data_IF_593704526346
#
_entry.id   IF_593704526346
#
_cell.length_a   1.000
_cell.length_b   1.000
_cell.length_c   1.000
_cell.angle_alpha   90.00
_cell.angle_beta   90.00
_cell.angle_gamma   90.00
#
_symmetry.space_group_name_H-M   'P 1'
#
loop_
_entity.id
_entity.type
_entity.pdbx_description
1 polymer ?
#
# COMPACT_ATOMS: atom_id res chain seq x y z
N UNK A 1 -26.83 -23.31 91.27
CA UNK A 1 -26.78 -21.85 90.16
C UNK A 1 -25.63 -21.23 89.57
N UNK A 2 -25.92 -21.80 88.61
CA UNK A 2 -24.63 -21.50 87.44
C UNK A 2 -24.80 -20.94 86.08
N UNK A 3 -24.36 -19.36 86.23
CA UNK A 3 -24.76 -18.42 84.73
C UNK A 3 -23.61 -19.10 83.84
N UNK A 4 -23.96 -19.82 82.36
CA UNK A 4 -22.93 -19.91 81.41
C UNK A 4 -23.16 -18.93 80.57
N UNK A 5 -21.78 -17.78 80.27
CA UNK A 5 -21.60 -16.95 79.37
C UNK A 5 -21.47 -17.71 77.97
N UNK A 6 -22.17 -17.64 77.05
CA UNK A 6 -22.05 -17.46 75.10
C UNK A 6 -20.75 -16.83 74.65
N UNK A 7 -20.01 -17.75 74.30
CA UNK A 7 -19.05 -16.36 73.97
C UNK A 7 -19.21 -16.36 72.48
N UNK A 8 -19.91 -15.34 71.62
CA UNK A 8 -20.14 -15.46 70.35
C UNK A 8 -19.31 -14.81 69.30
N UNK A 9 -18.04 -15.69 68.99
CA UNK A 9 -16.52 -15.40 68.25
C UNK A 9 -17.49 -14.92 66.71
N UNK A 10 -17.42 -13.59 66.55
CA UNK A 10 -17.73 -12.89 65.24
C UNK A 10 -16.18 -13.39 64.34
N UNK A 11 -16.54 -14.27 63.61
CA UNK A 11 -15.57 -14.37 62.03
C UNK A 11 -15.74 -13.41 60.88
N UNK A 12 -14.78 -12.14 61.27
CA UNK A 12 -14.85 -11.07 60.01
C UNK A 12 -14.34 -11.82 58.61
N UNK A 13 -15.22 -12.23 57.81
CA UNK A 13 -14.04 -12.95 56.75
C UNK A 13 -13.94 -11.51 55.55
N UNK A 14 -12.57 -11.27 55.43
CA UNK A 14 -12.13 -10.48 54.58
C UNK A 14 -12.12 -10.99 53.35
N UNK A 15 -13.24 -10.37 52.85
CA UNK A 15 -13.18 -10.50 51.39
C UNK A 15 -12.40 -9.07 50.37
N UNK A 16 -11.12 -10.40 50.19
CA UNK A 16 -10.51 -9.68 48.94
C UNK A 16 -11.10 -9.06 47.76
N UNK A 17 -10.96 -8.10 48.11
CA UNK A 17 -11.42 -7.14 46.42
C UNK A 17 -10.18 -7.48 45.47
N UNK A 18 -10.09 -8.46 44.42
CA UNK A 18 -9.45 -8.79 43.63
C UNK A 18 -9.50 -7.41 42.46
N UNK A 19 -9.12 -6.94 42.77
CA UNK A 19 -8.67 -5.45 41.54
C UNK A 19 -8.63 -5.91 40.50
N UNK A 20 -9.64 -6.12 39.79
CA UNK A 20 -9.84 -6.44 38.19
C UNK A 20 -9.00 -5.18 37.23
N UNK A 21 -7.57 -5.21 37.43
CA UNK A 21 -6.79 -4.42 36.64
C UNK A 21 -7.52 -4.31 34.99
N UNK A 22 -8.25 -4.01 35.00
CA UNK A 22 -8.68 -3.64 33.05
C UNK A 22 -7.28 -3.31 32.83
N UNK A 23 -6.48 -4.43 32.31
CA UNK A 23 -5.34 -4.00 31.03
C UNK A 23 -6.37 -3.02 29.68
N UNK A 24 -6.40 -1.98 30.01
CA UNK A 24 -6.77 -1.08 28.83
C UNK A 24 -5.78 -0.98 27.61
N UNK A 25 -5.94 -1.68 27.14
CA UNK A 25 -5.16 -1.97 25.72
C UNK A 25 -4.89 -0.45 25.60
N UNK A 26 -3.93 -0.09 25.37
CA UNK A 26 -3.11 1.48 25.28
C UNK A 26 -2.91 1.19 23.39
N UNK A 27 -4.29 1.49 23.18
CA UNK A 27 -4.51 2.22 21.85
C UNK A 27 -3.72 3.22 21.68
N UNK A 28 -3.16 3.33 20.37
CA UNK A 28 -2.09 4.73 20.24
C UNK A 28 -3.12 5.96 20.43
N UNK A 29 -3.25 6.40 22.10
CA UNK A 29 -3.88 7.30 21.64
C UNK A 29 -3.68 9.02 21.22
N UNK A 30 -2.31 8.90 20.43
CA UNK A 30 -1.71 10.35 19.77
C UNK A 30 -1.24 10.26 18.37
N UNK A 31 -1.44 10.02 17.54
CA UNK A 31 -1.32 9.76 16.21
C UNK A 31 -0.15 11.18 15.36
N UNK A 32 -0.11 12.19 15.90
CA UNK A 32 0.08 13.49 15.86
C UNK A 32 1.95 13.64 15.84
N UNK A 33 3.11 12.75 16.51
CA UNK A 33 4.40 12.26 16.70
C UNK A 33 3.99 11.61 15.39
N UNK A 34 3.68 10.32 15.02
CA UNK A 34 3.99 9.47 14.31
C UNK A 34 3.70 10.36 12.67
N UNK A 35 2.85 10.52 12.50
CA UNK A 35 2.36 11.58 11.56
C UNK A 35 3.42 11.89 10.87
N UNK A 36 4.09 12.83 11.78
CA UNK A 36 5.34 14.14 11.78
C UNK A 36 6.30 13.33 11.15
N UNK A 37 6.80 12.07 12.32
CA UNK A 37 8.31 11.26 12.19
C UNK A 37 8.07 11.28 10.68
N UNK A 38 6.91 10.02 10.36
CA UNK A 38 7.05 9.47 8.55
C UNK A 38 6.62 10.29 7.90
N UNK A 39 6.43 11.37 7.76
CA UNK A 39 5.59 12.43 6.73
C UNK A 39 7.68 12.67 6.61
N UNK A 40 8.16 13.58 7.50
CA UNK A 40 9.10 13.82 7.60
C UNK A 40 10.25 12.71 7.07
N UNK A 41 10.82 11.84 7.43
CA UNK A 41 11.26 10.71 6.63
C UNK A 41 11.20 9.69 5.55
N UNK A 42 9.63 10.04 4.82
CA UNK A 42 9.35 9.35 3.77
C UNK A 42 8.77 10.17 2.90
N UNK A 43 8.26 11.71 3.24
CA UNK A 43 7.16 12.63 2.57
C UNK A 43 7.44 12.83 1.47
N UNK A 44 8.95 13.56 1.27
CA UNK A 44 9.60 13.74 -0.21
C UNK A 44 10.03 12.74 -0.75
N UNK A 45 9.79 11.24 -1.18
CA UNK A 45 10.14 10.36 -1.66
C UNK A 45 8.67 9.27 -2.00
N UNK A 46 7.58 10.21 -1.74
CA UNK A 46 6.07 10.13 -2.06
C UNK A 46 5.74 10.96 -3.04
N UNK A 47 5.92 10.67 -4.48
CA UNK A 47 5.43 11.91 -5.68
C UNK A 47 3.90 11.04 -6.76
N UNK A 48 4.00 12.16 -7.59
CA UNK A 48 3.03 11.89 -8.78
C UNK A 48 3.26 11.66 -9.67
N UNK A 49 3.14 10.89 -10.55
CA UNK A 49 2.86 10.42 -11.90
C UNK A 49 1.71 10.60 -12.66
N UNK A 50 2.03 11.15 -13.56
CA UNK A 50 1.14 11.58 -14.78
C UNK A 50 1.72 10.41 -16.18
N UNK A 51 0.90 10.29 -16.58
CA UNK A 51 0.60 9.41 -17.89
C UNK A 51 -0.05 9.60 -18.80
N UNK A 52 0.04 8.86 -20.22
CA UNK A 52 -1.46 8.81 -21.27
C UNK A 52 -2.01 7.45 -21.67
N UNK A 53 -3.25 7.15 -21.01
CA UNK A 53 -3.43 5.89 -21.21
C UNK A 53 -4.19 5.23 -22.48
N UNK A 54 -3.80 4.92 -23.47
CA UNK A 54 -4.43 4.40 -24.83
C UNK A 54 -5.26 3.23 -24.57
N UNK A 55 -6.88 3.38 -24.59
CA UNK A 55 -8.07 2.46 -24.83
C UNK A 55 -8.33 2.18 -26.03
N UNK A 56 -8.21 0.79 -26.56
CA UNK A 56 -8.63 0.63 -27.69
C UNK A 56 -10.25 -0.12 -27.55
N UNK A 57 -11.19 0.56 -27.84
CA UNK A 57 -12.60 0.10 -27.74
C UNK A 57 -13.23 0.29 -29.24
N UNK A 58 -13.82 -1.01 -29.87
CA UNK A 58 -14.45 -0.99 -31.09
C UNK A 58 -13.97 -0.47 -32.01
N UNK A 59 -12.76 -0.78 -32.23
CA UNK A 59 -11.61 -0.40 -33.42
C UNK A 59 -11.08 1.53 -33.44
N UNK A 60 -11.80 1.84 -31.70
CA UNK A 60 -11.65 3.31 -31.83
C UNK A 60 -10.28 3.71 -31.02
N UNK A 61 -9.40 4.38 -31.01
CA UNK A 61 -8.41 4.65 -29.82
C UNK A 61 -8.62 5.82 -29.26
N UNK A 62 -9.08 5.90 -27.54
CA UNK A 62 -9.02 6.88 -26.50
C UNK A 62 -7.93 6.76 -26.21
N UNK A 63 -7.94 8.27 -26.21
CA UNK A 63 -6.68 8.86 -25.29
C UNK A 63 -6.73 9.82 -24.25
N UNK A 64 -6.54 9.07 -23.04
CA UNK A 64 -6.98 9.50 -21.61
C UNK A 64 -5.67 9.98 -21.01
N UNK A 65 -5.71 11.20 -20.25
CA UNK A 65 -4.57 11.59 -18.97
C UNK A 65 -4.79 11.03 -17.56
N UNK A 66 -4.31 10.49 -17.07
CA UNK A 66 -4.33 10.28 -15.65
C UNK A 66 -2.96 10.38 -15.05
N UNK A 67 -3.13 9.62 -13.50
CA UNK A 67 -2.75 10.17 -12.43
C UNK A 67 -2.04 8.53 -11.75
N UNK A 68 -1.35 8.31 -11.19
CA UNK A 68 -0.84 7.46 -10.30
C UNK A 68 0.10 8.02 -9.07
N UNK A 69 0.13 7.62 -7.60
CA UNK A 69 1.06 7.70 -6.55
C UNK A 69 2.33 6.74 -7.04
N UNK A 70 3.60 7.17 -7.18
CA UNK A 70 4.82 6.88 -7.19
C UNK A 70 5.69 7.35 -5.92
N UNK A 71 6.88 5.71 -5.64
CA UNK A 71 7.80 5.98 -4.58
C UNK A 71 8.84 6.22 -4.94
N UNK A 72 9.38 7.25 -4.92
CA UNK A 72 11.15 6.64 -5.06
C UNK A 72 12.05 5.71 -4.54
N UNK A 73 12.63 4.59 -4.79
CA UNK A 73 12.44 3.79 -4.42
C UNK A 73 14.62 3.95 -4.65
N UNK A 74 15.03 4.80 -5.18
CA UNK A 74 16.62 5.15 -5.21
C UNK A 74 17.30 6.19 -5.45
N UNK A 75 17.96 6.81 -4.85
CA UNK A 75 18.67 8.36 -5.26
C UNK A 75 19.11 8.55 -6.85
N UNK A 76 19.13 7.75 -7.68
CA UNK A 76 19.27 7.51 -9.08
C UNK A 76 17.89 8.16 -9.63
N UNK A 77 16.74 8.04 -8.81
CA UNK A 77 15.21 8.66 -9.44
C UNK A 77 14.57 6.79 -10.08
N UNK A 78 14.87 6.15 -9.58
CA UNK A 78 14.23 4.70 -9.53
C UNK A 78 12.53 4.88 -9.15
N UNK A 79 11.81 5.44 -9.66
CA UNK A 79 10.06 4.83 -9.00
C UNK A 79 9.88 3.80 -9.32
N UNK A 80 8.77 3.12 -8.23
CA UNK A 80 8.02 2.56 -8.02
C UNK A 80 6.16 2.67 -8.38
N UNK A 81 5.80 2.35 -8.75
CA UNK A 81 4.25 2.27 -9.57
C UNK A 81 3.55 1.07 -9.15
N UNK A 82 2.30 1.39 -9.10
CA UNK A 82 1.52 -0.22 -9.56
C UNK A 82 1.21 -0.35 -10.86
N UNK A 83 1.66 -1.53 -11.40
CA UNK A 83 1.44 -2.30 -12.72
C UNK A 83 0.20 -1.82 -13.59
N UNK A 84 -0.96 -1.65 -12.92
CA UNK A 84 -2.26 -1.33 -13.56
C UNK A 84 -1.80 0.53 -14.47
N UNK A 85 -0.64 1.08 -13.81
CA UNK A 85 -0.31 2.27 -14.22
C UNK A 85 0.30 2.35 -15.50
N UNK A 86 0.69 1.28 -15.84
CA UNK A 86 1.52 0.99 -17.42
C UNK A 86 0.96 0.07 -18.11
N UNK A 87 -0.07 -0.78 -17.61
CA UNK A 87 -0.92 -1.69 -18.59
C UNK A 87 -2.13 -2.24 -17.47
N UNK A 88 -3.18 -1.90 -17.70
CA UNK A 88 -4.37 -2.12 -17.70
C UNK A 88 -5.62 -3.08 -18.27
N UNK A 89 -5.72 -4.74 -18.24
CA UNK A 89 -6.53 -5.42 -18.39
C UNK A 89 -8.00 -5.35 -18.13
N UNK A 90 -8.82 -4.71 -18.82
CA UNK A 90 -10.52 -4.22 -18.39
C UNK A 90 -10.90 -6.07 -18.46
N UNK A 91 -10.77 -6.90 -18.81
CA UNK A 91 -11.34 -8.02 -19.03
C UNK A 91 -11.49 -8.74 -17.45
N UNK A 92 -10.01 -8.34 -16.57
CA UNK A 92 -10.22 -8.78 -14.92
C UNK A 92 -11.48 -8.09 -14.42
N UNK A 93 -11.71 -6.95 -15.12
CA UNK A 93 -12.89 -6.12 -14.16
C UNK A 93 -14.65 -6.37 -14.60
N UNK A 94 -14.37 -7.15 -16.29
CA UNK A 94 -15.68 -7.79 -16.86
C UNK A 94 -16.30 -8.70 -16.42
N UNK A 95 -15.82 -9.70 -15.06
CA UNK A 95 -16.17 -10.76 -15.00
C UNK A 95 -16.50 -12.06 -15.95
N UNK A 96 -15.20 -12.06 -16.97
CA UNK A 96 -15.22 -12.97 -17.95
C UNK A 96 -16.34 -12.41 -18.89
N UNK A 97 -17.55 -11.90 -18.94
CA UNK A 97 -18.55 -11.66 -19.69
C UNK A 97 -17.92 -10.85 -21.55
N UNK A 98 -18.42 -12.19 -22.37
CA UNK A 98 -17.73 -11.89 -23.91
C UNK A 98 -17.75 -10.96 -24.34
N UNK A 99 -17.96 -9.71 -23.87
CA UNK A 99 -18.06 -7.96 -24.25
C UNK A 99 -17.04 -7.16 -24.10
N UNK A 100 -16.13 -7.44 -23.30
CA UNK A 100 -15.44 -6.40 -23.02
C UNK A 100 -13.92 -7.53 -22.92
N UNK A 101 -14.10 -8.51 -23.28
CA UNK A 101 -12.81 -9.89 -23.39
C UNK A 101 -11.46 -8.66 -24.62
N UNK A 102 -10.52 -8.51 -23.93
CA UNK A 102 -9.85 -7.95 -24.86
C UNK A 102 -9.50 -6.42 -24.99
N UNK A 103 -10.16 -5.59 -24.01
CA UNK A 103 -9.76 -4.38 -24.02
C UNK A 103 -8.54 -4.05 -23.03
N UNK A 104 -7.31 -4.09 -24.02
CA UNK A 104 -6.04 -3.73 -22.88
C UNK A 104 -6.07 -2.43 -22.75
N UNK A 105 -5.61 -1.29 -22.36
CA UNK A 105 -5.00 -0.07 -21.75
C UNK A 105 -3.39 0.02 -21.78
N UNK A 106 -2.96 0.44 -22.61
CA UNK A 106 -1.35 0.84 -22.22
C UNK A 106 -1.10 2.03 -22.19
N UNK A 107 -0.09 1.90 -21.30
CA UNK A 107 0.10 3.79 -20.66
C UNK A 107 1.57 4.10 -21.40
N UNK A 108 1.83 5.80 -22.02
CA UNK A 108 2.87 6.02 -22.61
C UNK A 108 3.11 7.51 -21.91
N UNK A 109 3.92 8.16 -22.45
CA UNK A 109 4.39 9.93 -21.92
C UNK A 109 4.33 9.89 -20.33
N UNK A 110 5.03 8.81 -19.62
CA UNK A 110 5.34 9.01 -18.38
C UNK A 110 5.89 10.13 -17.78
N UNK A 111 5.34 11.18 -17.18
CA UNK A 111 6.17 11.97 -16.34
C UNK A 111 5.80 12.02 -14.86
N UNK A 112 6.87 12.47 -14.10
CA UNK A 112 6.68 12.31 -12.51
C UNK A 112 7.32 14.38 -11.83
N UNK A 113 6.33 14.83 -11.28
CA UNK A 113 6.46 15.69 -10.66
C UNK A 113 6.99 15.19 -9.06
N UNK A 114 8.27 15.83 -8.64
CA UNK A 114 9.11 16.05 -7.73
C UNK A 114 8.59 17.12 -6.44
N UNK A 115 8.62 16.91 -5.22
CA UNK A 115 7.82 17.21 -3.93
C UNK A 115 8.99 18.75 -4.45
N UNK A 116 7.82 20.26 -4.05
CA UNK A 116 8.87 21.21 -4.15
C UNK A 116 9.25 21.23 -5.50
N UNK A 117 8.60 20.91 -6.59
CA UNK A 117 8.73 21.59 -7.78
C UNK A 117 7.86 21.36 -8.81
N UNK A 118 7.44 22.64 -9.35
CA UNK A 118 6.36 22.38 -10.18
C UNK A 118 6.71 21.93 -12.02
N UNK A 119 7.52 21.36 -12.04
CA UNK A 119 8.21 20.84 -13.27
C UNK A 119 7.64 19.69 -13.07
N UNK A 120 7.47 19.43 -14.74
CA UNK A 120 7.11 17.71 -15.09
C UNK A 120 8.06 17.11 -15.62
N UNK A 121 8.98 16.48 -14.73
CA UNK A 121 10.28 15.30 -15.61
C UNK A 121 10.19 14.04 -16.51
N UNK A 122 10.43 14.23 -17.64
CA UNK A 122 10.16 12.98 -18.19
C UNK A 122 10.80 11.27 -17.62
N UNK A 123 10.07 10.54 -17.20
CA UNK A 123 10.16 9.24 -17.16
C UNK A 123 10.21 8.13 -18.04
N UNK A 124 11.07 6.91 -18.35
CA UNK A 124 10.49 5.97 -18.70
C UNK A 124 10.39 5.03 -17.85
N UNK A 125 9.83 3.24 -18.99
CA UNK A 125 9.20 2.60 -17.91
C UNK A 125 11.12 1.93 -18.38
N UNK A 126 11.11 0.99 -16.95
CA UNK A 126 12.48 0.18 -17.03
C UNK A 126 11.70 -0.87 -17.18
N UNK A 127 10.85 -1.93 -16.77
CA UNK A 127 10.44 -2.93 -16.12
C UNK A 127 8.96 -3.12 -15.83
N UNK A 128 7.99 -4.18 -15.84
CA UNK A 128 7.22 -4.49 -15.10
C UNK A 128 7.45 -5.40 -14.48
N UNK A 129 6.92 -6.14 -13.29
CA UNK A 129 6.28 -7.57 -12.98
C UNK A 129 4.35 -7.45 -12.47
N UNK A 130 4.39 -8.31 -13.49
CA UNK A 130 2.69 -8.19 -13.56
C UNK A 130 2.31 -9.52 -12.57
N UNK A 131 3.07 -10.18 -11.79
CA UNK A 131 2.78 -11.48 -10.65
C UNK A 131 2.99 -10.36 -9.44
N UNK A 132 3.53 -9.66 -9.28
CA UNK A 132 3.57 -8.58 -7.90
C UNK A 132 2.64 -7.60 -8.12
N UNK A 133 2.26 -7.36 -8.98
CA UNK A 133 1.49 -6.03 -9.16
C UNK A 133 2.12 -4.73 -9.53
N UNK A 134 3.33 -4.77 -9.95
CA UNK A 134 4.30 -3.89 -9.52
C UNK A 134 5.15 -3.54 -10.83
N UNK A 135 5.21 -1.98 -11.14
CA UNK A 135 6.38 -1.68 -12.32
C UNK A 135 7.21 -0.32 -11.61
N UNK A 136 8.44 -0.47 -12.60
CA UNK A 136 9.67 0.37 -12.26
C UNK A 136 9.80 1.47 -13.44
N UNK A 137 9.84 2.48 -12.88
CA UNK A 137 10.23 3.87 -13.65
C UNK A 137 11.27 4.28 -13.72
N UNK A 138 11.97 5.25 -14.35
CA UNK A 138 13.25 5.77 -14.27
C UNK A 138 13.07 7.41 -14.75
N UNK A 139 13.57 7.90 -14.02
CA UNK A 139 13.57 9.44 -14.43
C UNK A 139 14.84 9.83 -15.37
N UNK A 140 14.74 10.63 -16.44
CA UNK A 140 15.62 11.16 -17.66
C UNK A 140 16.70 11.63 -16.97
N UNK A 141 17.51 11.40 -17.21
CA UNK A 141 18.91 12.62 -16.49
C UNK A 141 18.89 13.04 -15.38
N UNK A 142 18.41 12.12 -14.16
CA UNK A 142 17.70 12.43 -12.96
C UNK A 142 19.02 12.68 -12.34
N UNK A 143 19.08 14.20 -11.43
CA UNK A 143 20.11 14.43 -10.57
C UNK A 143 20.46 13.11 -9.60
N UNK A 144 21.33 13.01 -8.79
CA UNK A 144 22.19 12.21 -7.98
C UNK A 144 21.47 12.68 -6.59
N UNK A 145 21.29 12.14 -5.76
CA UNK A 145 20.78 12.47 -3.86
C UNK A 145 19.46 12.65 -4.20
N UNK A 146 18.65 12.01 -5.22
CA UNK A 146 16.81 12.45 -4.72
C UNK A 146 16.67 11.57 -3.07
N UNK A 147 15.74 12.04 -2.76
CA UNK A 147 15.21 11.56 -1.82
C UNK A 147 14.47 10.45 -1.99
N UNK A 148 14.92 8.96 -1.09
CA UNK A 148 14.28 8.01 -1.28
C UNK A 148 13.64 6.76 -0.08
N UNK A 149 13.00 6.34 -0.74
CA UNK A 149 12.55 5.03 0.80
C UNK A 149 13.50 3.73 0.56
N UNK A 150 14.45 3.48 1.64
CA UNK A 150 15.23 2.25 1.35
C UNK A 150 14.28 1.28 1.80
N UNK A 151 14.58 0.33 0.89
CA UNK A 151 13.55 -0.89 0.94
C UNK A 151 14.74 -2.10 1.83
N UNK A 152 15.54 -1.60 2.08
CA UNK A 152 16.30 -3.28 2.55
C UNK A 152 16.58 -2.90 3.92
N UNK A 153 15.47 -2.30 4.27
CA UNK A 153 15.58 -1.96 6.24
C UNK A 153 13.74 -2.33 6.47
N UNK A 154 13.83 -3.14 5.57
CA UNK A 154 11.61 -3.63 5.89
C UNK A 154 11.04 -3.79 6.75
N UNK A 155 10.14 -3.80 7.72
CA UNK A 155 9.52 -4.61 8.80
C UNK A 155 9.11 -5.63 8.39
N UNK A 156 8.64 -7.03 9.12
CA UNK A 156 8.03 -7.67 8.98
C UNK A 156 6.05 -7.75 8.96
N UNK A 157 5.84 -8.06 8.02
CA UNK A 157 4.35 -8.04 8.35
C UNK A 157 3.74 -9.63 8.49
N UNK A 158 2.80 -8.84 9.71
CA UNK A 158 2.18 -10.25 10.52
C UNK A 158 0.62 -9.61 10.66
N UNK A 159 -0.64 -10.43 10.93
CA UNK A 159 -1.53 -10.37 11.02
C UNK A 159 -1.75 -9.96 12.33
N UNK A 160 -2.92 -8.93 12.26
CA UNK A 160 -3.05 -7.52 13.18
C UNK A 160 -2.27 -6.56 13.58
N UNK A 161 -0.68 -6.95 12.45
CA UNK A 161 -0.31 -5.44 12.42
C UNK A 161 -1.23 -4.03 11.79
N UNK A 162 -1.33 -3.12 12.51
CA UNK A 162 -1.56 -1.67 11.91
C UNK A 162 -0.45 -1.23 11.16
N UNK A 163 -0.64 -0.41 9.80
CA UNK A 163 0.23 -0.26 9.02
C UNK A 163 -0.60 1.03 8.37
N UNK A 164 0.32 2.46 7.84
CA UNK A 164 0.25 3.72 7.39
C UNK A 164 0.62 3.19 5.84
N UNK A 165 -0.33 4.13 4.87
CA UNK A 165 0.24 4.57 3.92
C UNK A 165 0.43 5.94 3.57
N UNK A 166 1.19 6.05 2.97
CA UNK A 166 1.76 7.60 2.57
C UNK A 166 1.22 7.88 1.41
N UNK A 167 0.41 9.28 0.79
CA UNK A 167 -0.17 9.09 -0.05
C UNK A 167 0.06 10.93 -0.32
N UNK A 168 -0.35 11.18 -1.76
CA UNK A 168 -0.47 12.94 -2.02
C UNK A 168 -1.74 13.07 -2.30
N UNK A 169 -2.44 14.14 -1.56
CA UNK A 169 -3.64 14.91 -2.19
C UNK A 169 -3.32 15.09 -3.77
N UNK A 170 -4.27 15.50 -4.86
CA UNK A 170 -4.54 16.07 -6.27
C UNK A 170 -3.12 17.44 -6.43
N UNK A 171 -2.96 17.88 -7.36
CA UNK A 171 -2.67 18.85 -7.56
C UNK A 171 -3.44 20.16 -7.18
N UNK A 172 -4.86 20.05 -7.33
CA UNK A 172 -5.56 20.64 -7.00
C UNK A 172 -5.97 21.50 -5.29
N UNK A 173 -5.27 20.48 -4.85
CA UNK A 173 -5.60 20.51 -3.11
C UNK A 173 -4.05 20.61 -2.51
N UNK A 174 -3.06 21.18 -3.43
CA UNK A 174 -1.72 21.57 -3.32
C UNK A 174 -0.47 20.54 -2.86
N UNK A 175 -0.98 18.97 -3.27
CA UNK A 175 0.13 17.54 -3.44
C UNK A 175 0.18 18.16 -1.79
N UNK A 176 -0.46 17.81 -0.85
CA UNK A 176 0.08 18.06 0.45
C UNK A 176 0.36 16.02 0.87
N UNK A 177 0.98 15.69 2.13
CA UNK A 177 0.71 14.77 2.21
C UNK A 177 -0.27 13.92 3.05
N UNK A 178 -0.56 13.14 2.85
CA UNK A 178 -1.48 12.62 3.23
C UNK A 178 -1.46 11.13 3.96
N UNK A 179 -1.97 10.31 5.00
CA UNK A 179 -1.50 9.23 5.30
C UNK A 179 -2.83 8.42 5.55
N UNK A 180 -2.87 7.02 5.74
CA UNK A 180 -4.49 6.38 5.92
C UNK A 180 -3.89 5.53 6.67
N UNK A 181 -4.04 4.77 7.69
CA UNK A 181 -4.57 3.62 8.19
C UNK A 181 -4.84 2.42 7.83
N UNK A 182 -4.30 1.73 8.12
CA UNK A 182 -4.72 -0.09 7.82
C UNK A 182 -4.73 -1.02 8.42
N UNK A 183 -4.96 -2.26 8.54
CA UNK A 183 -4.89 -3.24 9.23
C UNK A 183 -4.41 -4.50 8.18
N UNK A 184 -3.81 -5.44 8.78
CA UNK A 184 -2.98 -6.78 8.11
C UNK A 184 -4.04 -7.52 8.91
N UNK A 185 -5.64 -8.25 7.90
CA UNK A 185 -6.29 -8.90 8.74
C UNK A 185 -5.86 -10.43 8.93
N UNK A 186 -5.39 -10.84 7.51
CA UNK A 186 -4.67 -12.61 7.50
C UNK A 186 -3.63 -12.97 6.61
N UNK A 187 -3.52 -13.76 6.36
CA UNK A 187 -2.28 -14.02 5.37
C UNK A 187 -3.08 -15.36 4.20
N UNK A 188 -2.76 -15.15 3.55
CA UNK A 188 -2.77 -16.43 2.57
C UNK A 188 -1.47 -16.76 1.77
N UNK A 189 -1.50 -18.36 1.66
CA UNK A 189 -0.02 -18.87 1.06
C UNK A 189 -0.18 -19.57 -0.33
N UNK A 190 -1.50 -19.39 -0.82
CA UNK A 190 -2.05 -19.99 -2.11
C UNK A 190 -2.80 -18.97 -3.37
N UNK A 191 -1.56 -18.67 -4.21
CA UNK A 191 -0.86 -19.61 -4.81
C UNK A 191 0.54 -19.15 -4.30
N UNK A 192 0.77 -17.77 -4.04
CA UNK A 192 2.17 -17.19 -3.14
C UNK A 192 1.60 -16.69 -1.84
N UNK A 193 2.60 -16.58 -0.79
CA UNK A 193 2.19 -15.45 0.82
C UNK A 193 2.18 -14.25 0.26
N UNK A 194 0.66 -14.04 0.51
CA UNK A 194 0.20 -12.21 0.47
C UNK A 194 -0.57 -12.20 2.09
N UNK A 195 -0.30 -10.90 2.20
CA UNK A 195 -1.56 -10.65 2.99
C UNK A 195 -2.68 -9.86 2.76
N UNK A 196 -4.04 -10.20 3.36
CA UNK A 196 -4.88 -9.50 3.49
C UNK A 196 -5.37 -8.56 4.23
N UNK A 197 -5.43 -7.19 3.52
CA UNK A 197 -5.02 -6.26 4.21
C UNK A 197 -6.71 -4.90 3.84
N UNK A 198 -7.47 -4.27 5.10
CA UNK A 198 -8.18 -3.09 4.86
C UNK A 198 -7.24 -1.83 5.14
N UNK A 199 -7.21 -0.93 4.01
CA UNK A 199 -6.66 0.11 3.77
C UNK A 199 -6.74 1.12 2.57
N UNK A 200 -5.28 1.35 2.08
CA UNK A 200 -4.99 1.85 1.20
C UNK A 200 -3.92 1.17 0.20
N UNK A 201 -3.90 1.54 -1.16
CA UNK A 201 -2.98 1.13 -2.04
C UNK A 201 -1.98 2.11 -1.96
N UNK A 202 -1.25 1.31 -2.04
CA UNK A 202 0.60 1.90 -1.74
C UNK A 202 1.67 1.41 -0.85
N UNK A 203 2.72 1.88 -0.47
CA UNK A 203 3.99 1.54 -0.18
C UNK A 203 3.11 1.74 1.43
N UNK A 204 3.45 0.37 2.07
CA UNK A 204 2.86 0.55 3.54
C UNK A 204 3.93 0.48 4.41
N UNK A 205 4.26 1.29 5.77
CA UNK A 205 4.91 1.63 6.18
C UNK A 205 4.18 0.90 7.90
N UNK A 206 5.16 0.44 8.92
CA UNK A 206 5.08 0.57 9.87
C UNK A 206 4.77 1.48 10.97
N UNK A 207 4.58 1.76 12.26
CA UNK A 207 4.53 2.62 13.07
C UNK A 207 5.66 3.50 13.47
N UNK A 208 6.77 3.00 12.90
CA UNK A 208 8.32 3.61 12.95
C UNK A 208 8.64 4.09 11.14
N UNK A 209 7.82 3.98 10.61
CA UNK A 209 8.56 4.76 9.20
C UNK A 209 8.85 3.30 8.20
N UNK A 210 9.26 2.49 8.83
CA UNK A 210 9.74 1.33 7.89
C UNK A 210 8.96 0.38 6.94
N UNK A 211 9.58 0.72 6.11
CA UNK A 211 8.33 0.02 4.85
C UNK A 211 7.97 -1.46 4.97
N UNK A 212 6.99 -2.16 4.75
CA UNK A 212 6.38 -3.55 5.22
C UNK A 212 5.94 -4.03 3.91
N UNK A 213 5.99 -3.58 2.60
CA UNK A 213 5.24 -4.15 1.93
C UNK A 213 4.39 -3.44 1.15
N UNK A 214 3.95 -3.62 -0.43
CA UNK A 214 3.19 -2.48 -0.91
C UNK A 214 2.19 -3.41 -1.01
N UNK A 215 1.10 -2.15 -0.78
CA UNK A 215 -0.46 -2.78 -0.89
C UNK A 215 -0.84 -2.78 -2.67
N UNK A 216 -1.70 -3.15 -2.95
CA UNK A 216 -2.40 -3.10 -4.26
C UNK A 216 -3.89 -3.74 -4.07
N UNK A 217 -4.63 -3.57 -5.25
CA UNK A 217 -5.80 -4.01 -5.78
C UNK A 217 -5.81 -5.01 -6.37
N UNK A 218 -6.74 -6.15 -5.64
CA UNK A 218 -6.74 -7.59 -6.59
C UNK A 218 -8.00 -7.53 -7.31
N UNK A 219 -7.82 -7.49 -8.09
CA UNK A 219 -9.22 -7.27 -9.35
C UNK A 219 -9.75 -8.51 -9.52
N UNK A 220 -8.68 -9.48 -9.27
CA UNK A 220 -9.44 -11.16 -9.89
C UNK A 220 -10.14 -11.44 -8.77
N UNK A 221 -9.78 -10.96 -7.29
CA UNK A 221 -10.93 -11.20 -6.29
C UNK A 221 -11.90 -10.41 -6.42
N UNK A 222 -12.10 -9.01 -6.91
CA UNK A 222 -13.20 -8.32 -6.95
C UNK A 222 -14.09 -8.96 -7.93
N UNK A 223 -13.62 -9.73 -8.94
CA UNK A 223 -14.23 -9.99 -9.96
C UNK A 223 -14.93 -11.46 -9.62
N UNK A 224 -14.52 -12.34 -8.84
CA UNK A 224 -14.49 -13.52 -8.15
C UNK A 224 -15.99 -13.36 -7.10
N UNK A 225 -15.76 -12.47 -6.75
CA UNK A 225 -17.02 -11.68 -5.36
C UNK A 225 -17.97 -11.23 -5.99
N UNK A 226 -17.77 -10.86 -7.49
CA UNK A 226 -18.96 -10.64 -8.29
C UNK A 226 -19.52 -12.12 -8.41
N UNK A 227 -19.12 -12.80 -9.02
CA UNK A 227 -20.17 -14.30 -8.73
C UNK A 227 -20.27 -14.94 -8.39
N UNK A 228 -20.31 -14.67 -7.11
CA UNK A 228 -20.79 -15.38 -5.70
C UNK A 228 -21.85 -14.94 -4.99
N UNK A 229 -22.55 -14.03 -5.04
CA UNK A 229 -23.33 -13.25 -4.53
C UNK A 229 -23.23 -12.86 -3.01
N UNK A 230 -22.18 -12.20 -3.60
CA UNK A 230 -21.33 -10.97 -2.23
C UNK A 230 -20.55 -12.25 -0.92
N UNK A 231 -20.35 -13.30 -0.82
CA UNK A 231 -20.58 -14.34 0.44
C UNK A 231 -18.57 -14.29 0.50
N UNK A 232 -18.42 -14.04 -0.81
CA UNK A 232 -16.41 -13.69 -0.63
C UNK A 232 -16.02 -12.19 -0.25
N UNK A 233 -17.24 -11.93 0.01
CA UNK A 233 -16.86 -10.49 0.13
C UNK A 233 -15.76 -10.34 1.09
N UNK A 234 -15.45 -11.21 2.42
CA UNK A 234 -14.76 -11.18 3.21
C UNK A 234 -13.20 -11.29 2.78
N UNK A 235 -13.35 -11.71 1.42
CA UNK A 235 -11.72 -11.74 0.68
C UNK A 235 -11.41 -10.33 0.30
N UNK A 236 -10.82 -9.30 1.38
CA UNK A 236 -10.14 -8.40 0.85
C UNK A 236 -9.79 -8.29 -0.34
N UNK A 237 -10.69 -6.89 -1.27
CA UNK A 237 -9.82 -6.71 -2.46
C UNK A 237 -8.65 -5.88 -2.79
N UNK A 238 -7.89 -5.83 -1.45
CA UNK A 238 -6.48 -5.09 -1.23
C UNK A 238 -5.78 -6.37 -0.77
N UNK A 239 -4.52 -6.59 -1.21
CA UNK A 239 -3.62 -7.04 -0.71
C UNK A 239 -2.11 -6.75 -0.50
N UNK A 240 -1.01 -7.02 0.12
CA UNK A 240 -0.55 -6.37 0.19
C UNK A 240 1.01 -7.75 0.35
N UNK A 241 2.00 -7.45 -0.34
CA UNK A 241 2.91 -7.88 -0.87
C UNK A 241 4.00 -7.54 -0.46
N UNK A 242 5.20 -8.32 0.36
CA UNK A 242 5.76 -8.47 1.78
C UNK A 242 7.07 -7.63 1.16
N UNK A 243 7.53 -7.05 1.57
CA UNK A 243 8.56 -5.86 1.82
C UNK A 243 10.30 -6.64 1.22
N UNK A 244 9.99 -8.01 1.73
CA UNK A 244 11.46 -8.31 1.12
C UNK A 244 11.43 -8.53 -0.80
N UNK A 245 10.08 -9.33 -0.68
CA UNK A 245 9.77 -9.10 -2.18
C UNK A 245 10.22 -8.10 -3.66
N UNK A 246 9.08 -6.90 -2.40
CA UNK A 246 9.31 -5.70 -3.62
C UNK A 246 10.97 -5.27 -3.85
N UNK A 247 11.51 -5.17 -2.70
CA UNK A 247 13.02 -4.72 -2.41
C UNK A 247 14.03 -5.53 -3.12
N UNK A 248 13.85 -7.03 -3.28
CA UNK A 248 14.09 -8.11 -4.38
C UNK A 248 13.93 -7.66 -6.21
N UNK A 249 12.55 -7.34 -6.07
CA UNK A 249 12.15 -6.89 -7.79
C UNK A 249 12.85 -5.49 -7.83
N UNK A 250 13.06 -4.75 -6.73
CA UNK A 250 13.56 -3.58 -6.91
C UNK A 250 15.23 -3.23 -7.12
N UNK A 251 16.04 -3.91 -6.48
CA UNK A 251 17.10 -4.25 -6.70
C UNK A 251 17.55 -4.56 -8.37
N UNK A 252 16.50 -5.59 -8.59
CA UNK A 252 16.93 -6.35 -10.28
C UNK A 252 16.39 -4.93 -10.87
N UNK A 253 15.43 -4.64 -10.73
CA UNK A 253 15.35 -3.74 -12.08
C UNK A 253 16.08 -2.59 -11.93
N UNK A 254 16.98 -1.77 -10.61
CA UNK A 254 17.76 -0.84 -10.62
C UNK A 254 18.65 -1.27 -11.53
N UNK A 255 19.47 -2.54 -11.82
CA UNK A 255 20.42 -3.00 -13.03
C UNK A 255 19.84 -2.90 -14.26
N UNK A 256 18.53 -2.45 -14.30
CA UNK A 256 18.34 -2.69 -15.87
C UNK A 256 18.04 -1.46 -16.63
N UNK A 257 18.93 -1.69 -18.21
CA UNK A 257 18.88 -0.35 -18.61
C UNK A 257 17.10 0.40 -19.30
N UNK A 258 17.09 1.39 -19.39
CA UNK A 258 15.34 2.01 -19.73
C UNK A 258 15.22 1.11 -20.99
N UNK A 259 13.73 0.68 -21.13
CA UNK A 259 13.83 0.13 -22.11
C UNK A 259 13.46 1.33 -22.97
N UNK A 260 13.99 1.32 -24.46
CA UNK A 260 14.62 1.84 -25.43
C UNK A 260 12.68 2.06 -25.85
N UNK A 261 12.40 3.29 -26.12
CA UNK A 261 11.10 3.83 -26.32
C UNK A 261 10.58 2.66 -27.67
N UNK A 262 9.38 2.18 -27.41
CA UNK A 262 9.68 1.56 -29.15
C UNK A 262 8.99 2.84 -29.82
N UNK A 263 9.26 2.67 -31.26
CA UNK A 263 9.15 4.17 -32.02
C UNK A 263 8.28 4.08 -32.43
#
# INVERSE_FOLDING_TARGET
>A
MFNKAILVSFFIGALGLSSITHAQSQGISDYRPIYKAMVQKNGNAIVTVKFVMAINSAGKEQRIEDRTQAVLVSSDGLLLVPDRAVSFDFSAMAGGKQGEAGMVAKSSEFRVRLVDSEDWLPVDLVTRDASLGLAWLRIRNSQKNLPFVDLSHGGKPEPGLEFFTLLRTNDESGSVPLWRPGMIMGETRVPKLTYLVEGFPGLAFDISGNPIGYVDVNFSAISAARSTMGLDMANTSLQLTPIDKVAYASALASKLPVAAAAK
#
